data_IF_035970103423
#
_entry.id   IF_035970103423
#
_cell.length_a   1.000
_cell.length_b   1.000
_cell.length_c   1.000
_cell.angle_alpha   90.00
_cell.angle_beta   90.00
_cell.angle_gamma   90.00
#
_symmetry.space_group_name_H-M   'P 1'
#
loop_
_entity.id
_entity.type
_entity.pdbx_description
1 polymer ?
#
# COMPACT_ATOMS: atom_id res chain seq x y z
N UNK A 1 -15.62 -11.46 -6.93
CA UNK A 1 -16.14 -10.26 -6.53
C UNK A 1 -16.64 -10.20 -5.10
N UNK A 2 -17.69 -11.07 -5.44
CA UNK A 2 -19.23 -10.72 -4.70
C UNK A 2 -18.42 -10.80 -3.15
N UNK A 3 -17.40 -11.59 -2.72
CA UNK A 3 -16.81 -11.35 -0.67
C UNK A 3 -16.44 -10.03 -0.76
N UNK A 4 -15.46 -9.69 -1.66
CA UNK A 4 -14.99 -8.65 -1.16
C UNK A 4 -16.17 -7.14 -1.51
N UNK A 5 -16.93 -7.06 -2.16
CA UNK A 5 -18.12 -6.41 -2.25
C UNK A 5 -19.50 -6.36 -0.95
N UNK A 6 -19.12 -7.10 -0.22
CA UNK A 6 -20.50 -7.45 0.81
C UNK A 6 -19.55 -6.51 2.22
N UNK A 7 -18.67 -6.03 2.11
CA UNK A 7 -17.89 -5.71 3.10
C UNK A 7 -18.39 -4.50 3.42
N UNK A 8 -19.47 -3.46 3.46
CA UNK A 8 -20.18 -2.20 3.47
C UNK A 8 -19.20 -1.27 4.62
N UNK A 9 -18.43 -1.68 5.49
CA UNK A 9 -17.54 -0.66 6.29
C UNK A 9 -16.37 -0.13 5.53
N UNK A 10 -16.21 -1.35 4.64
CA UNK A 10 -14.06 -0.92 4.05
C UNK A 10 -14.33 -0.36 2.79
N UNK A 11 -14.15 0.73 2.72
CA UNK A 11 -13.62 1.67 2.29
C UNK A 11 -12.56 0.94 1.35
N UNK A 12 -13.06 0.73 -0.40
CA UNK A 12 -11.55 0.40 -0.98
C UNK A 12 -11.05 1.80 -1.93
N UNK A 13 -9.67 1.94 -1.62
CA UNK A 13 -9.42 2.91 -2.08
C UNK A 13 -9.02 3.13 -3.78
N UNK A 14 -9.27 4.00 -4.39
CA UNK A 14 -8.61 3.79 -5.63
C UNK A 14 -7.38 4.39 -5.62
N UNK A 15 -6.89 4.15 -7.02
CA UNK A 15 -5.23 4.32 -7.20
C UNK A 15 -5.32 5.70 -8.60
N UNK A 16 -4.87 6.50 -8.56
CA UNK A 16 -4.06 7.81 -9.37
C UNK A 16 -3.67 7.49 -10.06
N UNK A 17 -3.34 8.05 -11.73
CA UNK A 17 -2.24 7.82 -12.16
C UNK A 17 -0.87 8.48 -11.32
N UNK A 18 -0.81 9.57 -10.57
CA UNK A 18 0.27 10.63 -9.61
C UNK A 18 0.57 9.40 -9.13
N UNK A 19 -0.01 8.64 -8.10
CA UNK A 19 0.45 7.32 -7.59
C UNK A 19 1.17 6.40 -8.30
N UNK A 20 1.17 5.82 -9.24
CA UNK A 20 1.42 5.43 -10.36
C UNK A 20 3.17 5.54 -10.76
N UNK A 21 3.06 6.93 -11.26
CA UNK A 21 4.17 7.79 -11.32
C UNK A 21 5.41 7.70 -10.39
N UNK A 22 4.61 8.37 -8.60
CA UNK A 22 5.07 8.21 -7.64
C UNK A 22 5.83 6.94 -7.32
N UNK A 23 5.25 5.86 -7.36
CA UNK A 23 5.27 4.31 -7.06
C UNK A 23 7.26 4.29 -7.51
N UNK A 24 7.21 4.54 -9.01
CA UNK A 24 8.30 4.20 -9.74
C UNK A 24 9.79 4.26 -8.86
N UNK A 25 9.65 5.95 -7.91
CA UNK A 25 10.35 6.33 -6.90
C UNK A 25 10.54 5.53 -5.87
N UNK A 26 9.64 4.92 -5.33
CA UNK A 26 9.64 4.08 -4.11
C UNK A 26 10.00 2.93 -4.30
N UNK A 27 9.82 2.32 -6.00
CA UNK A 27 10.39 0.91 -6.40
C UNK A 27 11.80 1.56 -5.80
N UNK A 28 13.00 2.12 -6.08
CA UNK A 28 13.91 2.41 -6.22
C UNK A 28 14.64 2.73 -4.20
N UNK A 29 14.15 3.16 -4.08
CA UNK A 29 13.77 3.90 -2.55
C UNK A 29 14.17 2.84 -1.28
N UNK A 30 12.94 1.63 -1.61
CA UNK A 30 13.04 0.71 -0.81
C UNK A 30 13.26 -0.69 -1.23
N UNK A 31 13.79 -0.96 -2.57
CA UNK A 31 13.68 -2.04 -2.97
C UNK A 31 12.41 -2.95 -3.61
N UNK A 32 11.12 -2.00 -3.50
CA UNK A 32 9.88 -3.12 -3.17
C UNK A 32 9.46 -3.25 -4.99
N UNK A 33 8.91 -4.12 -4.86
CA UNK A 33 7.90 -4.50 -6.62
C UNK A 33 6.98 -2.82 -6.72
N UNK A 34 6.42 -2.93 -8.10
CA UNK A 34 4.94 -2.21 -8.38
C UNK A 34 4.19 -1.94 -7.70
N UNK A 35 3.41 -2.80 -7.50
CA UNK A 35 2.59 -3.05 -6.74
C UNK A 35 2.48 -2.93 -5.34
N UNK A 36 3.71 -2.97 -4.63
CA UNK A 36 4.09 -2.65 -3.42
C UNK A 36 4.52 -1.45 -3.16
N UNK A 37 5.30 -0.40 -3.76
CA UNK A 37 5.78 0.79 -4.00
C UNK A 37 4.23 1.77 -4.52
N UNK A 38 3.13 1.20 -5.53
CA UNK A 38 2.27 2.02 -5.29
C UNK A 38 1.21 1.39 -4.22
N UNK A 39 0.67 0.50 -3.78
CA UNK A 39 0.48 -0.05 -2.54
C UNK A 39 0.77 1.22 -1.39
N UNK A 40 2.02 1.91 -1.26
CA UNK A 40 3.01 3.16 -0.16
C UNK A 40 2.37 4.13 -0.50
N UNK A 41 1.85 4.40 -2.14
CA UNK A 41 1.87 5.71 -2.27
C UNK A 41 0.26 5.55 -1.96
N UNK A 42 -0.32 5.02 -2.22
CA UNK A 42 -1.87 5.07 -1.72
C UNK A 42 -2.27 5.13 -0.13
N UNK A 43 -1.73 4.59 -0.02
CA UNK A 43 -1.33 4.53 2.16
C UNK A 43 -1.23 6.33 2.39
N UNK A 44 -0.13 6.38 1.91
CA UNK A 44 0.66 7.99 2.02
C UNK A 44 -1.02 8.77 1.62
N UNK A 45 -0.92 8.86 0.05
CA UNK A 45 -2.28 9.71 -0.14
C UNK A 45 -3.53 9.94 0.80
N UNK A 46 -3.12 8.67 1.54
CA UNK A 46 -5.06 8.63 2.75
C UNK A 46 -4.30 8.75 4.13
N UNK A 47 -3.25 9.04 4.18
CA UNK A 47 -2.34 9.44 5.82
C UNK A 47 -2.80 7.73 6.21
N UNK A 48 -2.25 6.67 6.07
CA UNK A 48 -2.22 5.42 6.25
C UNK A 48 -0.99 5.23 6.95
N UNK A 49 -0.79 4.31 7.80
CA UNK A 49 0.67 3.99 8.18
C UNK A 49 0.73 2.46 8.86
N UNK A 50 -0.42 1.89 8.91
CA UNK A 50 -0.47 0.72 9.15
C UNK A 50 -0.77 -0.38 8.44
N UNK A 51 -0.31 -1.41 7.86
CA UNK A 51 -0.66 -2.30 6.96
C UNK A 51 -0.76 -3.87 7.32
N UNK A 52 -1.76 -4.41 6.84
CA UNK A 52 -2.15 -5.71 7.34
C UNK A 52 -1.99 -6.49 6.39
N UNK A 53 -0.79 -7.21 5.89
CA UNK A 53 -0.09 -8.30 4.84
C UNK A 53 0.77 -9.34 5.90
N UNK A 54 0.92 -10.35 5.05
CA UNK A 54 2.36 -11.20 5.24
C UNK A 54 3.30 -10.95 4.89
N UNK A 55 3.51 -9.91 3.48
CA UNK A 55 4.55 -9.73 3.47
C UNK A 55 5.85 -8.95 3.94
N UNK A 56 7.02 -9.03 3.92
CA UNK A 56 7.78 -8.48 4.96
C UNK A 56 8.88 -7.42 4.36
N UNK A 57 8.55 -7.39 2.68
CA UNK A 57 9.82 -6.16 1.91
C UNK A 57 9.03 -5.23 2.53
N UNK A 58 7.86 -4.44 2.89
CA UNK A 58 7.38 -3.20 4.23
C UNK A 58 8.11 -3.40 4.95
N UNK A 59 8.26 -4.06 6.09
CA UNK A 59 9.34 -4.36 7.28
C UNK A 59 10.73 -3.37 7.14
N UNK A 60 11.37 -2.65 5.35
CA UNK A 60 11.98 -1.78 5.19
C UNK A 60 11.58 -0.36 5.02
N UNK A 61 10.18 -0.37 5.30
CA UNK A 61 9.72 0.94 5.21
C UNK A 61 9.25 1.60 6.64
N UNK A 62 9.93 2.10 6.72
CA UNK A 62 10.27 2.68 8.02
C UNK A 62 9.03 3.99 9.02
N UNK A 63 8.09 4.48 7.52
CA UNK A 63 6.52 4.85 8.30
C UNK A 63 5.72 4.26 7.98
N UNK A 64 5.81 2.52 8.06
CA UNK A 64 5.10 1.81 8.03
C UNK A 64 4.93 1.06 9.16
N UNK A 65 3.69 0.46 9.52
CA UNK A 65 3.84 -0.17 10.62
C UNK A 65 2.57 -1.52 10.43
N UNK A 66 3.62 -2.57 9.81
CA UNK A 66 3.12 -3.95 9.64
C UNK A 66 1.97 -4.47 10.98
N UNK A 67 1.09 -4.83 10.79
CA UNK A 67 0.24 -4.83 12.06
C UNK A 67 -0.09 -6.99 12.11
N UNK A 68 0.57 -7.37 11.51
CA UNK A 68 0.32 -8.94 11.54
C UNK A 68 1.83 -9.15 11.36
N UNK A 69 1.97 -9.95 12.09
CA UNK A 69 3.41 -11.17 12.43
C UNK A 69 3.85 -12.32 12.01
#
# INVERSE_FOLDING_TARGET
>A
MTAINSYITMKKAEVSRSDMIAAINDMNNYGLDFVDALTLQTMKRNNINEIYTNDRDFDHVKWIRRVWK
#
